data_IF_697757523712
#
_entry.id   IF_697757523712
#
_cell.length_a   1.000
_cell.length_b   1.000
_cell.length_c   1.000
_cell.angle_alpha   90.00
_cell.angle_beta   90.00
_cell.angle_gamma   90.00
#
_symmetry.space_group_name_H-M   'P 1'
#
loop_
_entity.id
_entity.type
_entity.pdbx_description
1 polymer ?
#
# COMPACT_ATOMS: atom_id res chain seq x y z
N UNK A 1 -9.58 9.80 -3.59
CA UNK A 1 -8.38 9.09 -3.91
C UNK A 1 -7.04 9.83 -4.67
N UNK A 2 -5.55 10.05 -4.20
CA UNK A 2 -5.26 11.08 -5.01
C UNK A 2 -4.67 10.38 -6.61
N UNK A 3 -5.00 11.10 -6.87
CA UNK A 3 -3.94 10.72 -8.93
C UNK A 3 -2.53 10.72 -8.82
N UNK A 4 -2.32 9.95 -9.71
CA UNK A 4 -0.68 9.43 -10.33
C UNK A 4 -0.20 11.09 -10.27
N UNK A 5 -0.89 11.65 -11.07
CA UNK A 5 -0.57 13.15 -11.83
C UNK A 5 -0.09 13.92 -9.76
N UNK A 6 -1.10 13.85 -8.93
CA UNK A 6 -1.17 14.58 -7.68
C UNK A 6 0.05 14.36 -7.24
N UNK A 7 0.26 13.11 -7.03
CA UNK A 7 1.92 12.63 -6.16
C UNK A 7 3.13 12.88 -6.99
N UNK A 8 2.97 13.08 -8.54
CA UNK A 8 4.61 13.44 -9.18
C UNK A 8 4.58 15.28 -9.08
N UNK A 9 3.54 15.51 -9.14
CA UNK A 9 3.28 17.25 -8.82
C UNK A 9 3.68 17.71 -7.50
N UNK A 10 2.94 16.74 -6.43
CA UNK A 10 3.59 17.25 -5.20
C UNK A 10 4.54 17.10 -4.59
N UNK A 11 5.29 15.71 -5.28
CA UNK A 11 6.84 15.32 -4.74
C UNK A 11 7.62 16.07 -5.34
N UNK A 12 7.22 16.27 -6.83
CA UNK A 12 7.96 17.74 -7.86
C UNK A 12 7.95 19.03 -6.98
N UNK A 13 7.27 19.78 -6.36
CA UNK A 13 7.28 20.84 -5.44
C UNK A 13 8.22 20.40 -4.46
N UNK A 14 7.72 19.29 -3.68
CA UNK A 14 9.12 19.58 -2.71
C UNK A 14 10.78 19.39 -3.02
N UNK A 15 10.65 18.36 -4.01
CA UNK A 15 12.13 18.80 -4.59
C UNK A 15 12.61 20.12 -4.97
N UNK A 16 11.49 20.80 -5.14
CA UNK A 16 12.44 22.11 -5.46
C UNK A 16 12.60 22.97 -4.37
N UNK A 17 11.88 22.67 -3.54
CA UNK A 17 11.77 23.95 -1.86
C UNK A 17 13.10 22.98 -1.63
N UNK A 18 13.19 21.74 -1.27
CA UNK A 18 14.42 21.05 -0.69
C UNK A 18 15.64 21.28 -1.05
N UNK A 19 15.77 21.46 -2.73
CA UNK A 19 17.22 21.95 -3.30
C UNK A 19 17.61 23.44 -3.07
N UNK A 20 16.19 24.27 -2.86
CA UNK A 20 16.37 25.68 -2.49
C UNK A 20 16.72 25.82 -0.88
N UNK A 21 16.31 24.97 -0.01
CA UNK A 21 16.93 24.95 1.03
C UNK A 21 18.40 23.76 1.25
N UNK A 22 19.15 23.53 0.38
CA UNK A 22 19.93 22.79 0.64
C UNK A 22 19.45 21.35 1.27
N UNK A 23 18.97 21.09 1.11
CA UNK A 23 18.74 19.90 1.48
C UNK A 23 18.68 18.17 0.54
N UNK A 24 18.59 16.98 0.99
CA UNK A 24 18.72 16.13 -0.21
C UNK A 24 17.12 15.86 -0.90
N UNK A 25 16.84 16.54 -2.47
CA UNK A 25 15.55 16.57 -2.99
C UNK A 25 14.98 14.88 -3.50
N UNK A 26 15.84 14.57 -3.64
CA UNK A 26 15.64 13.14 -4.06
C UNK A 26 14.85 12.16 -2.56
N UNK A 27 15.47 12.25 -1.64
CA UNK A 27 14.93 12.31 -0.29
C UNK A 27 13.55 12.29 0.07
N UNK A 28 13.76 13.66 -0.33
CA UNK A 28 12.48 14.63 0.18
C UNK A 28 11.07 14.21 -0.78
N UNK A 29 11.64 14.39 -2.18
CA UNK A 29 10.67 13.33 -3.18
C UNK A 29 10.13 12.44 -3.20
N UNK A 30 11.20 11.38 -2.81
CA UNK A 30 10.62 9.65 -2.29
C UNK A 30 9.19 9.69 -1.26
N UNK A 31 10.22 10.58 -0.12
CA UNK A 31 9.21 10.85 1.53
C UNK A 31 7.67 11.15 0.98
N UNK A 32 7.79 12.18 0.30
CA UNK A 32 6.86 13.07 0.22
C UNK A 32 5.65 12.61 -0.36
N UNK A 33 5.71 11.67 -1.70
CA UNK A 33 4.48 10.08 -1.79
C UNK A 33 3.76 9.63 -0.73
N UNK A 34 4.10 9.40 0.15
CA UNK A 34 3.57 8.85 1.08
C UNK A 34 2.93 9.36 1.97
N UNK A 35 2.86 10.71 1.93
CA UNK A 35 2.18 11.53 3.27
C UNK A 35 0.97 10.97 3.08
N UNK A 36 -0.10 10.70 2.31
CA UNK A 36 -1.57 10.53 2.81
C UNK A 36 -1.81 9.11 2.61
N UNK A 37 -0.46 8.22 2.73
CA UNK A 37 -0.19 6.22 2.62
C UNK A 37 -1.67 6.17 3.87
N UNK A 38 -1.66 7.14 4.88
CA UNK A 38 -3.33 7.06 5.92
C UNK A 38 -4.17 6.41 5.69
N UNK A 39 -4.13 7.28 4.32
CA UNK A 39 -6.28 7.72 3.81
C UNK A 39 -6.09 5.96 3.53
N UNK A 40 -5.62 4.77 3.01
CA UNK A 40 -5.82 4.10 2.74
C UNK A 40 -6.51 3.25 3.57
N UNK A 41 -6.61 3.53 5.29
CA UNK A 41 -7.07 3.09 6.10
C UNK A 41 -8.85 3.14 6.09
N UNK A 42 -9.40 4.46 5.01
CA UNK A 42 -10.70 4.54 5.48
C UNK A 42 -11.48 3.65 4.07
N UNK A 43 -13.00 3.49 4.70
CA UNK A 43 -13.89 3.09 3.77
C UNK A 43 -14.06 4.04 2.55
N UNK A 44 -14.78 3.61 1.19
CA UNK A 44 -15.48 4.07 0.01
C UNK A 44 -15.87 5.55 0.91
N UNK A 45 -16.48 5.67 2.11
CA UNK A 45 -17.63 6.35 2.30
C UNK A 45 -17.15 8.20 2.34
N UNK A 46 -15.91 8.23 2.82
CA UNK A 46 -14.70 9.48 3.01
C UNK A 46 -14.29 9.32 1.84
N UNK A 47 -14.00 9.35 1.13
CA UNK A 47 -13.49 9.31 -0.42
C UNK A 47 -14.49 9.49 -1.27
N UNK A 48 -15.88 9.91 -0.88
CA UNK A 48 -17.23 10.47 -1.73
C UNK A 48 -17.06 12.03 -2.40
N UNK A 49 -17.33 12.26 -3.52
CA UNK A 49 -16.68 13.70 -4.01
C UNK A 49 -18.55 14.04 -3.60
N UNK A 50 -18.73 14.68 -2.37
CA UNK A 50 -19.33 15.65 -1.74
C UNK A 50 -18.58 16.23 -0.86
N UNK A 51 -19.28 17.42 -0.50
CA UNK A 51 -19.00 17.56 1.11
C UNK A 51 -18.67 16.68 2.49
N UNK A 52 -17.67 16.42 2.92
CA UNK A 52 -17.38 15.50 3.62
C UNK A 52 -18.83 16.20 5.09
N UNK A 53 -19.71 15.33 6.18
CA UNK A 53 -19.90 15.59 7.09
C UNK A 53 -18.73 15.91 8.21
N UNK A 54 -19.65 16.15 8.88
CA UNK A 54 -18.92 16.78 10.27
C UNK A 54 -18.01 15.50 10.66
N UNK A 55 -18.32 14.06 11.06
CA UNK A 55 -18.13 12.76 11.27
C UNK A 55 -16.89 12.86 10.43
N UNK A 56 -17.28 12.35 8.88
CA UNK A 56 -16.26 12.07 8.36
C UNK A 56 -14.84 12.71 8.54
N UNK A 57 -15.01 14.05 8.47
CA UNK A 57 -14.14 14.88 8.26
C UNK A 57 -13.20 14.37 9.32
N UNK A 58 -13.66 14.35 11.02
CA UNK A 58 -13.00 14.11 12.08
C UNK A 58 -12.73 12.96 11.86
N UNK A 59 -13.23 11.50 10.77
CA UNK A 59 -12.49 10.94 10.95
C UNK A 59 -11.49 10.29 10.10
N UNK A 60 -11.46 11.66 9.06
CA UNK A 60 -10.07 11.69 8.18
C UNK A 60 -8.61 12.05 8.82
N UNK A 61 -9.11 13.10 9.74
CA UNK A 61 -7.94 14.07 10.26
C UNK A 61 -7.57 13.34 10.90
N UNK A 62 -7.83 11.95 11.46
CA UNK A 62 -6.74 10.70 11.55
C UNK A 62 -5.90 10.32 10.70
N UNK A 63 -5.85 10.45 9.18
CA UNK A 63 -4.79 9.84 8.42
C UNK A 63 -3.34 9.92 8.44
N UNK A 64 -3.12 11.33 8.97
CA UNK A 64 -1.52 11.72 9.20
C UNK A 64 -0.83 10.83 9.97
N UNK A 65 -1.77 10.58 11.54
CA UNK A 65 -1.53 9.52 12.41
C UNK A 65 -1.54 8.22 12.68
N UNK A 66 -2.11 7.59 11.78
CA UNK A 66 -2.22 6.44 10.66
C UNK A 66 -0.71 6.06 9.55
N UNK A 67 -0.77 7.30 8.97
CA UNK A 67 0.23 7.06 8.00
C UNK A 67 1.65 6.81 8.80
N UNK A 68 1.67 7.67 10.20
CA UNK A 68 3.41 7.93 10.63
C UNK A 68 3.15 6.31 11.46
N UNK A 69 1.98 5.89 11.51
CA UNK A 69 2.32 4.09 12.32
C UNK A 69 2.72 3.41 11.43
N UNK A 70 2.06 3.49 9.99
CA UNK A 70 2.68 2.51 9.04
C UNK A 70 3.63 3.00 8.47
N UNK A 71 4.40 4.09 8.26
CA UNK A 71 5.66 4.07 7.99
C UNK A 71 6.78 4.31 9.07
N UNK A 72 6.40 4.31 10.66
CA UNK A 72 7.53 4.24 11.59
C UNK A 72 8.08 3.49 11.43
N UNK A 73 9.09 2.95 12.31
CA UNK A 73 9.71 1.90 13.72
C UNK A 73 10.25 1.09 11.92
N UNK A 74 10.83 1.25 11.07
CA UNK A 74 11.32 0.30 10.14
C UNK A 74 13.12 0.39 10.05
N UNK A 75 13.68 1.40 10.71
CA UNK A 75 14.71 2.05 10.51
C UNK A 75 15.59 2.43 9.52
N UNK A 76 15.18 2.43 8.66
CA UNK A 76 14.74 3.11 6.96
C UNK A 76 14.64 4.57 6.60
N UNK A 77 15.97 5.34 6.70
CA UNK A 77 16.20 6.65 7.00
C UNK A 77 14.92 7.51 6.19
N UNK A 78 14.95 7.08 4.77
CA UNK A 78 14.05 7.56 4.25
C UNK A 78 12.38 7.37 4.37
N UNK A 79 12.14 6.30 5.45
CA UNK A 79 10.57 6.31 5.60
C UNK A 79 10.40 6.69 6.62
N UNK A 80 11.54 6.89 7.64
CA UNK A 80 11.59 8.16 9.16
C UNK A 80 11.45 9.24 8.61
N UNK A 81 11.93 9.83 7.29
CA UNK A 81 11.15 11.39 6.69
C UNK A 81 10.18 11.26 6.16
N UNK A 82 9.36 9.96 5.40
CA UNK A 82 8.01 10.05 5.09
C UNK A 82 7.04 10.18 6.51
N UNK A 83 7.05 9.23 7.54
CA UNK A 83 6.49 9.05 8.72
C UNK A 83 6.36 10.42 9.35
N UNK A 84 7.23 11.22 9.10
CA UNK A 84 7.04 12.74 9.68
C UNK A 84 6.47 13.71 8.85
N UNK A 85 6.72 13.42 7.27
CA UNK A 85 5.69 14.05 6.30
C UNK A 85 4.26 13.41 6.81
N UNK A 86 4.09 12.54 6.70
CA UNK A 86 2.95 11.42 7.09
C UNK A 86 1.97 12.35 8.41
N UNK A 87 2.71 12.58 9.48
CA UNK A 87 1.85 13.06 10.28
C UNK A 87 2.14 14.71 10.56
N UNK A 88 2.59 14.99 10.05
CA UNK A 88 2.73 17.10 10.04
C UNK A 88 2.61 17.55 8.97
N UNK A 89 2.45 17.02 7.60
CA UNK A 89 2.16 17.84 6.31
C UNK A 89 0.42 18.61 7.16
N UNK A 90 -0.43 18.42 7.84
CA UNK A 90 -1.55 19.23 8.22
C UNK A 90 -1.32 19.88 9.51
N UNK A 91 -0.13 20.34 10.34
CA UNK A 91 0.17 21.23 10.86
C UNK A 91 0.48 22.44 10.64
N UNK A 92 0.17 23.57 10.94
CA UNK A 92 0.35 24.94 10.98
C UNK A 92 1.10 25.39 11.52
N UNK A 93 2.55 26.49 10.77
CA UNK A 93 3.18 26.96 11.87
C UNK A 93 2.66 28.18 13.26
N UNK A 94 1.19 28.56 12.96
CA UNK A 94 1.01 28.89 14.30
C UNK A 94 0.32 28.04 14.80
N UNK A 95 0.36 27.12 15.17
CA UNK A 95 -0.28 25.93 15.54
C UNK A 95 -1.82 25.50 15.89
N UNK A 96 -2.43 25.99 14.85
CA UNK A 96 -3.95 25.67 14.84
C UNK A 96 -3.89 24.49 13.63
N UNK A 97 -3.14 23.45 13.77
CA UNK A 97 -2.59 22.40 12.92
C UNK A 97 -3.53 20.99 13.81
N UNK A 98 -3.46 20.01 12.63
CA UNK A 98 -3.23 18.52 13.27
C UNK A 98 -2.38 17.41 12.61
N UNK A 99 -2.23 16.98 13.46
CA UNK A 99 -3.44 15.88 14.82
C UNK A 99 -2.69 16.40 15.93
N UNK A 100 -1.62 17.22 16.22
CA UNK A 100 -0.85 17.33 16.99
C UNK A 100 -0.49 18.98 17.76
N UNK A 101 -1.21 19.67 16.77
CA UNK A 101 -1.34 21.31 17.18
C UNK A 101 0.45 21.59 17.14
N UNK A 102 1.10 21.23 16.39
CA UNK A 102 2.52 21.18 16.77
C UNK A 102 2.83 23.06 16.16
N UNK A 103 3.77 23.67 16.64
CA UNK A 103 3.84 25.23 16.16
C UNK A 103 5.55 25.18 15.47
N UNK A 104 5.70 26.06 14.85
CA UNK A 104 6.58 26.64 14.45
C UNK A 104 7.79 25.77 14.19
N UNK A 105 8.61 25.70 14.35
CA UNK A 105 10.35 24.75 14.89
C UNK A 105 9.86 23.22 15.53
N UNK A 106 8.72 23.04 16.23
CA UNK A 106 8.38 21.30 16.45
C UNK A 106 7.83 20.88 15.20
N UNK A 107 7.40 21.02 14.37
CA UNK A 107 7.09 20.96 13.16
C UNK A 107 8.34 20.76 12.10
N UNK A 108 8.51 18.72 12.02
CA UNK A 108 9.40 18.35 11.08
C UNK A 108 9.83 19.81 9.66
N UNK A 109 10.94 19.81 9.27
CA UNK A 109 11.13 20.59 8.38
C UNK A 109 10.20 20.31 6.90
N UNK A 110 10.67 19.13 6.69
CA UNK A 110 9.94 18.01 5.56
C UNK A 110 8.48 17.91 5.81
N UNK A 111 7.71 18.11 6.96
CA UNK A 111 6.10 18.38 6.93
C UNK A 111 6.24 19.67 6.45
N UNK A 112 6.98 20.53 6.97
CA UNK A 112 6.50 21.73 6.65
C UNK A 112 6.72 22.80 5.06
N UNK A 113 7.83 21.55 4.36
CA UNK A 113 7.77 21.75 2.58
C UNK A 113 6.64 20.66 2.54
N UNK A 114 6.25 19.95 2.83
CA UNK A 114 4.89 19.08 2.69
C UNK A 114 3.67 20.03 2.17
N UNK A 115 3.52 20.65 3.59
CA UNK A 115 1.49 21.83 3.83
C UNK A 115 2.05 22.52 2.61
N UNK A 116 3.06 23.46 2.05
CA UNK A 116 3.21 24.42 1.34
C UNK A 116 2.78 23.79 -0.06
N UNK A 117 3.83 22.59 -0.17
CA UNK A 117 3.94 21.61 -1.92
C UNK A 117 1.76 21.34 -2.02
N UNK A 118 1.33 20.47 -0.88
CA UNK A 118 0.32 19.68 -1.11
C UNK A 118 -0.89 21.40 -1.58
N UNK A 119 -0.42 22.43 -0.42
CA UNK A 119 -1.60 23.16 -0.97
C UNK A 119 -1.26 24.14 -2.30
N UNK A 120 -0.42 24.04 -2.58
CA UNK A 120 -0.33 24.82 -3.94
C UNK A 120 -0.63 23.97 -5.24
N UNK A 121 -0.13 22.68 -4.57
CA UNK A 121 -0.99 21.86 -5.84
C UNK A 121 -2.55 21.84 -5.82
N UNK A 122 -3.22 21.66 -4.67
CA UNK A 122 -4.42 21.73 -4.47
C UNK A 122 -4.98 23.29 -4.95
N UNK A 123 -4.41 24.32 -4.92
CA UNK A 123 -4.78 25.64 -5.34
C UNK A 123 -4.65 25.10 -7.19
N UNK A 124 -3.74 24.64 -7.52
CA UNK A 124 -3.60 25.48 -8.90
C UNK A 124 -3.97 24.03 -9.94
N UNK A 125 -4.84 23.03 -8.82
CA UNK A 125 -5.57 21.34 -9.76
C UNK A 125 -7.14 21.64 -9.84
N UNK A 126 -7.66 21.09 -10.83
CA UNK A 126 -9.52 21.63 -10.91
C UNK A 126 -9.63 20.21 -10.05
N UNK A 127 -10.04 20.51 -8.73
CA UNK A 127 -11.43 19.32 -8.33
C UNK A 127 -12.53 19.69 -8.49
N UNK A 128 -13.77 18.56 -8.55
CA UNK A 128 -15.11 18.45 -8.50
C UNK A 128 -15.65 19.52 -8.15
N UNK A 129 -15.14 20.12 -7.03
CA UNK A 129 -16.57 21.27 -6.20
C UNK A 129 -15.25 22.45 -6.46
N UNK A 130 -14.12 22.58 -6.97
CA UNK A 130 -12.98 23.64 -7.10
C UNK A 130 -12.30 24.01 -8.09
N UNK A 131 -12.79 25.28 -9.02
CA UNK A 131 -11.93 25.28 -10.12
C UNK A 131 -10.65 25.99 -9.83
N UNK A 132 -9.74 24.86 -10.96
CA UNK A 132 -8.12 25.68 -10.63
C UNK A 132 -7.86 26.99 -10.50
N UNK A 133 -6.98 27.76 -9.63
CA UNK A 133 -7.07 28.96 -9.56
C UNK A 133 -5.30 29.10 -10.51
N UNK A 134 -5.10 30.46 -11.30
CA UNK A 134 -3.92 30.96 -11.84
C UNK A 134 -2.91 30.54 -10.32
N UNK A 135 -1.63 30.34 -10.68
CA UNK A 135 -0.39 30.32 -10.23
C UNK A 135 0.08 31.43 -9.31
N UNK A 136 -0.15 32.49 -9.79
CA UNK A 136 0.07 33.50 -9.56
C UNK A 136 -0.99 34.02 -7.97
N UNK A 137 -2.16 33.57 -8.37
CA UNK A 137 -3.08 33.66 -6.89
C UNK A 137 -2.85 32.41 -6.19
N UNK A 138 -2.35 31.13 -6.64
CA UNK A 138 -1.68 30.35 -5.55
C UNK A 138 -0.80 30.83 -4.55
N UNK A 139 0.35 31.55 -5.68
CA UNK A 139 1.38 31.87 -5.10
C UNK A 139 0.93 33.60 -3.80
N UNK A 140 -0.19 34.25 -4.28
CA UNK A 140 -0.41 35.17 -3.59
C UNK A 140 -1.12 34.66 -2.28
N UNK A 141 -1.63 33.48 -2.43
CA UNK A 141 -2.29 33.02 -1.24
C UNK A 141 -1.46 32.38 -0.24
N UNK A 142 -0.69 31.97 -0.92
CA UNK A 142 0.98 31.50 0.57
C UNK A 142 1.66 32.38 0.73
N UNK A 143 1.58 33.32 0.52
CA UNK A 143 1.86 34.55 0.49
C UNK A 143 1.28 35.34 1.47
N UNK A 144 -0.07 35.56 1.26
CA UNK A 144 -1.30 36.42 3.21
C UNK A 144 -0.96 34.87 3.94
N UNK A 145 -0.75 33.49 3.84
CA UNK A 145 -0.57 32.77 4.81
C UNK A 145 1.20 32.52 5.26
N UNK A 146 1.56 33.31 4.87
CA UNK A 146 3.27 33.41 5.65
C UNK A 146 3.41 33.57 6.86
N UNK A 147 3.98 32.80 7.70
CA UNK A 147 3.92 32.66 9.16
C UNK A 147 2.77 32.47 9.93
N UNK A 148 1.81 31.99 9.24
CA UNK A 148 0.31 31.58 10.14
C UNK A 148 -0.30 30.19 9.53
N UNK A 149 -0.23 29.57 8.31
CA UNK A 149 -0.09 28.25 7.97
C UNK A 149 0.79 27.68 7.50
N UNK A 150 1.84 28.64 6.80
CA UNK A 150 3.13 27.99 6.36
C UNK A 150 3.97 28.98 6.97
N UNK A 151 5.40 28.03 7.13
CA UNK A 151 6.69 28.15 7.49
C UNK A 151 7.04 29.63 6.54
N UNK A 152 7.84 30.87 6.81
CA UNK A 152 8.36 31.82 6.19
C UNK A 152 9.20 31.44 5.43
N UNK A 153 10.00 30.27 5.52
CA UNK A 153 11.37 29.84 5.08
C UNK A 153 11.10 29.34 3.90
N UNK A 154 10.38 28.48 4.01
CA UNK A 154 9.34 27.71 3.09
C UNK A 154 8.84 28.11 2.08
N UNK A 155 7.93 29.00 2.57
CA UNK A 155 6.93 30.08 1.26
C UNK A 155 8.12 30.58 0.58
N UNK A 156 9.32 31.19 0.98
CA UNK A 156 9.99 31.87 0.23
C UNK A 156 10.91 31.28 -0.86
N UNK A 157 11.50 30.30 0.12
CA UNK A 157 12.29 29.28 -0.86
C UNK A 157 11.23 28.45 -2.82
N UNK A 158 9.85 28.39 -1.66
CA UNK A 158 9.17 27.85 -3.05
C UNK A 158 8.75 29.06 -4.22
N UNK A 159 8.06 30.73 -3.51
CA UNK A 159 7.87 31.39 -4.46
C UNK A 159 9.08 31.53 -5.54
N UNK A 160 11.03 31.28 -5.33
CA UNK A 160 11.68 31.22 -5.84
C UNK A 160 11.71 30.96 -7.07
N UNK A 161 10.94 29.34 -6.50
CA UNK A 161 10.64 28.33 -7.60
C UNK A 161 9.90 27.77 -8.85
N UNK A 162 9.00 29.39 -8.66
CA UNK A 162 7.74 29.34 -9.26
C UNK A 162 7.60 28.69 -10.58
N UNK A 163 8.66 29.68 -11.43
CA UNK A 163 8.73 28.83 -12.47
C UNK A 163 9.14 27.57 -12.83
N UNK A 164 9.72 27.06 -12.06
CA UNK A 164 9.90 25.50 -12.07
C UNK A 164 8.71 24.59 -11.28
N UNK A 165 8.10 24.79 -10.80
CA UNK A 165 6.76 24.70 -10.31
C UNK A 165 5.35 24.46 -11.53
N UNK A 166 5.86 25.75 -12.30
CA UNK A 166 4.53 26.10 -13.56
C UNK A 166 5.45 24.25 -14.39
N UNK A 167 6.43 24.44 -14.92
CA UNK A 167 7.07 23.28 -15.85
C UNK A 167 6.63 21.85 -15.16
N UNK A 168 6.52 21.62 -13.31
CA UNK A 168 6.04 20.25 -13.10
C UNK A 168 4.10 20.45 -13.21
N UNK A 169 4.15 21.32 -13.14
CA UNK A 169 2.33 21.44 -13.87
C UNK A 169 2.14 20.69 -15.28
N UNK A 170 3.01 21.66 -15.62
CA UNK A 170 3.03 21.03 -17.36
C UNK A 170 3.39 19.41 -18.03
N UNK A 171 4.30 18.97 -17.05
CA UNK A 171 4.80 17.56 -16.91
C UNK A 171 3.49 16.61 -16.82
N UNK A 172 2.69 17.03 -15.86
CA UNK A 172 1.65 16.49 -15.32
C UNK A 172 0.64 17.10 -14.87
N UNK A 173 -0.16 16.78 -16.14
CA UNK A 173 -1.34 17.83 -16.21
C UNK A 173 -2.16 16.67 -15.37
N UNK A 174 -3.28 17.77 -14.91
CA UNK A 174 -4.38 16.82 -13.87
C UNK A 174 -5.22 16.07 -15.29
N UNK A 175 -5.66 14.98 -15.59
CA UNK A 175 -5.82 13.87 -16.49
C UNK A 175 -7.14 14.97 -16.82
N UNK A 176 -7.59 14.91 -17.38
CA UNK A 176 -9.20 15.64 -17.16
C UNK A 176 -10.05 14.22 -16.65
N UNK A 177 -10.50 14.79 -15.49
CA UNK A 177 -10.82 13.42 -15.01
C UNK A 177 -12.32 13.07 -15.65
N UNK A 178 -12.55 11.97 -16.54
CA UNK A 178 -13.86 11.27 -17.08
C UNK A 178 -13.85 10.30 -15.94
N UNK A 179 -13.86 10.26 -14.88
CA UNK A 179 -14.15 10.16 -13.51
C UNK A 179 -16.04 8.88 -13.92
N UNK A 180 -15.95 8.90 -14.75
CA UNK A 180 -16.92 8.25 -15.61
C UNK A 180 -16.49 6.85 -15.63
N UNK A 181 -15.08 6.65 -15.88
CA UNK A 181 -15.05 5.24 -15.97
C UNK A 181 -13.77 4.71 -14.92
N UNK A 182 -14.00 5.44 -13.61
CA UNK A 182 -13.60 5.06 -12.02
C UNK A 182 -14.54 4.19 -11.57
N UNK A 183 -15.76 5.14 -12.03
CA UNK A 183 -17.13 4.44 -11.28
C UNK A 183 -17.37 3.63 -12.21
N UNK A 184 -17.63 3.43 -13.43
CA UNK A 184 -17.58 2.27 -14.63
C UNK A 184 -16.69 1.27 -14.70
N UNK A 185 -17.16 0.33 -14.57
CA UNK A 185 -16.16 -1.71 -14.64
C UNK A 185 -15.52 -0.83 -15.59
N UNK A 186 -13.95 -1.23 -15.54
CA UNK A 186 -12.76 -1.14 -16.06
C UNK A 186 -13.15 -1.71 -17.43
N UNK A 187 -13.16 -0.54 -18.88
CA UNK A 187 -13.23 -1.40 -20.24
C UNK A 187 -12.44 -1.91 -20.63
N UNK A 188 -12.51 -2.99 -20.88
CA UNK A 188 -11.52 -4.22 -21.26
C UNK A 188 -11.81 -4.28 -22.76
N UNK A 189 -10.53 -4.60 -23.25
CA UNK A 189 -10.37 -4.49 -24.89
C UNK A 189 -10.85 -5.90 -24.76
N UNK A 190 -11.21 -5.96 -26.40
CA UNK A 190 -11.99 -7.19 -26.87
C UNK A 190 -11.77 -8.58 -26.82
N UNK A 191 -10.48 -8.60 -26.73
CA UNK A 191 -9.24 -9.98 -26.66
C UNK A 191 -9.57 -10.15 -25.27
N UNK A 192 -9.18 -9.36 -24.18
CA UNK A 192 -9.34 -9.87 -22.73
C UNK A 192 -10.63 -10.09 -22.53
N UNK A 193 -11.72 -8.77 -22.95
CA UNK A 193 -12.99 -10.22 -22.37
C UNK A 193 -13.22 -11.36 -23.04
N UNK A 194 -13.43 -11.38 -24.16
CA UNK A 194 -13.01 -12.83 -24.83
C UNK A 194 -12.50 -14.08 -24.23
N UNK A 195 -11.33 -13.73 -23.73
CA UNK A 195 -10.84 -14.47 -22.96
C UNK A 195 -11.48 -14.75 -21.09
N UNK A 196 -11.36 -13.64 -20.71
CA UNK A 196 -12.21 -13.77 -19.73
C UNK A 196 -14.06 -14.64 -19.84
N UNK A 197 -14.51 -14.53 -20.96
CA UNK A 197 -15.88 -15.25 -21.46
C UNK A 197 -15.56 -16.83 -21.57
N UNK A 198 -13.88 -17.14 -22.04
CA UNK A 198 -13.65 -18.33 -22.79
C UNK A 198 -14.56 -18.63 -24.28
N UNK A 199 -14.89 -17.90 -24.79
CA UNK A 199 -14.99 -17.31 -26.32
C UNK A 199 -14.12 -16.80 -27.62
N UNK A 200 -14.23 -17.06 -28.43
CA UNK A 200 -13.50 -15.93 -29.50
C UNK A 200 -13.87 -14.51 -29.77
N UNK A 201 -13.31 -13.79 -30.10
CA UNK A 201 -13.40 -12.43 -30.08
C UNK A 201 -14.26 -12.15 -31.19
N UNK A 202 -14.70 -13.10 -31.84
CA UNK A 202 -15.57 -12.74 -33.24
C UNK A 202 -17.27 -13.42 -32.90
N UNK A 203 -17.33 -14.46 -31.58
CA UNK A 203 -18.58 -14.76 -31.30
C UNK A 203 -18.77 -13.10 -30.29
N UNK A 204 -17.97 -13.06 -29.48
CA UNK A 204 -17.84 -11.70 -28.46
C UNK A 204 -18.78 -10.46 -29.37
N UNK A 205 -17.85 -10.18 -30.70
CA UNK A 205 -18.74 -8.53 -31.35
C UNK A 205 -19.97 -8.94 -32.05
N UNK A 206 -20.18 -10.25 -32.42
CA UNK A 206 -21.93 -10.73 -32.61
C UNK A 206 -22.98 -10.60 -31.49
N UNK A 207 -22.38 -10.85 -29.85
CA UNK A 207 -23.19 -10.92 -29.02
C UNK A 207 -23.09 -9.33 -28.45
N UNK A 208 -22.33 -8.56 -29.05
CA UNK A 208 -22.38 -7.01 -28.25
C UNK A 208 -22.78 -6.37 -29.92
N UNK A 209 -23.65 -6.97 -30.97
CA UNK A 209 -24.02 -6.55 -32.35
C UNK A 209 -25.73 -6.93 -31.68
N UNK A 210 -26.03 -8.08 -31.42
CA UNK A 210 -26.82 -8.62 -30.80
C UNK A 210 -27.75 -8.65 -29.65
N UNK A 211 -27.22 -7.32 -29.22
CA UNK A 211 -27.22 -6.41 -27.39
C UNK A 211 -26.88 -7.30 -26.30
N UNK A 212 -26.45 -8.48 -26.19
CA UNK A 212 -26.54 -9.69 -25.17
C UNK A 212 -25.36 -9.56 -24.07
N UNK A 213 -24.54 -8.01 -24.63
CA UNK A 213 -23.12 -7.79 -23.68
C UNK A 213 -23.16 -5.83 -24.14
N UNK A 214 -23.66 -5.34 -23.37
CA UNK A 214 -22.62 -3.66 -23.64
C UNK A 214 -21.17 -3.43 -24.21
N UNK A 215 -21.38 -2.61 -24.99
CA UNK A 215 -19.99 -2.25 -25.59
C UNK A 215 -19.74 -1.39 -25.70
N UNK A 216 -18.67 0.13 -25.39
CA UNK A 216 -18.94 1.07 -25.63
C UNK A 216 -17.54 1.47 -26.82
N UNK A 217 -17.69 2.11 -28.07
CA UNK A 217 -16.47 2.43 -29.16
C UNK A 217 -16.06 3.24 -28.72
N UNK A 218 -14.55 3.65 -28.24
CA UNK A 218 -13.62 4.53 -28.60
C UNK A 218 -13.67 5.45 -29.73
N UNK A 219 -12.41 6.72 -29.77
CA UNK A 219 -12.86 7.31 -30.84
C UNK A 219 -11.99 6.79 -32.17
N UNK A 220 -11.15 5.76 -31.72
CA UNK A 220 -10.37 5.13 -32.95
C UNK A 220 -11.54 4.06 -33.34
N UNK A 221 -12.15 3.92 -33.03
CA UNK A 221 -13.17 3.27 -33.65
C UNK A 221 -13.42 1.32 -32.99
N UNK A 222 -12.62 1.36 -32.06
CA UNK A 222 -12.15 0.26 -31.31
C UNK A 222 -13.51 -0.69 -30.36
N UNK A 223 -14.09 -1.58 -29.98
CA UNK A 223 -15.20 -1.89 -29.22
C UNK A 223 -14.72 -2.19 -27.69
N UNK A 224 -14.91 -1.78 -26.81
CA UNK A 224 -14.18 -2.14 -25.05
C UNK A 224 -15.45 -2.46 -24.45
N UNK A 225 -15.25 -3.52 -23.56
CA UNK A 225 -16.71 -4.04 -22.75
C UNK A 225 -16.65 -3.93 -21.35
N UNK A 226 -17.31 -3.49 -20.46
CA UNK A 226 -17.28 -3.03 -18.90
C UNK A 226 -16.99 -4.24 -18.20
N UNK A 227 -16.36 -4.06 -17.52
CA UNK A 227 -15.69 -5.29 -16.74
C UNK A 227 -16.46 -5.73 -15.58
N UNK A 228 -17.71 -4.96 -15.27
CA UNK A 228 -18.69 -5.94 -14.72
C UNK A 228 -19.38 -6.50 -15.36
N UNK A 229 -20.24 -6.18 -16.71
CA UNK A 229 -20.73 -6.70 -17.41
C UNK A 229 -20.08 -8.13 -18.38
N UNK A 230 -18.97 -8.28 -18.53
CA UNK A 230 -17.93 -9.14 -18.66
C UNK A 230 -18.10 -10.33 -17.11
N UNK A 231 -18.25 -9.78 -16.49
CA UNK A 231 -17.91 -10.61 -14.88
C UNK A 231 -19.54 -11.17 -14.85
N UNK A 232 -20.48 -10.49 -14.75
CA UNK A 232 -21.68 -11.08 -14.84
C UNK A 232 -22.29 -12.18 -15.19
N UNK A 233 -21.72 -12.00 -17.10
CA UNK A 233 -21.42 -12.99 -17.77
C UNK A 233 -20.56 -14.02 -18.05
N UNK A 234 -19.54 -13.93 -17.25
CA UNK A 234 -18.58 -14.76 -16.42
C UNK A 234 -19.17 -15.91 -15.89
N UNK A 235 -19.96 -15.06 -14.56
CA UNK A 235 -20.61 -15.87 -13.84
C UNK A 235 -21.87 -16.88 -14.38
N UNK A 236 -22.48 -15.89 -15.22
CA UNK A 236 -24.00 -17.06 -15.76
C UNK A 236 -23.79 -17.87 -16.81
N UNK A 237 -22.39 -17.92 -16.90
CA UNK A 237 -21.42 -18.66 -17.83
C UNK A 237 -20.85 -19.62 -17.21
N UNK A 238 -20.63 -20.02 -15.60
CA UNK A 238 -20.18 -20.27 -14.96
C UNK A 238 -18.38 -20.54 -15.55
N UNK A 239 -17.99 -19.58 -15.71
CA UNK A 239 -16.36 -19.33 -16.20
C UNK A 239 -15.99 -18.38 -14.74
N UNK A 240 -15.27 -19.17 -14.10
CA UNK A 240 -14.33 -18.89 -12.60
C UNK A 240 -12.82 -18.50 -12.82
N UNK A 241 -12.41 -17.48 -12.52
CA UNK A 241 -11.02 -17.32 -12.01
C UNK A 241 -10.63 -18.60 -11.54
N UNK A 242 -9.82 -19.32 -12.18
CA UNK A 242 -8.83 -20.02 -11.42
C UNK A 242 -6.98 -19.71 -10.99
N UNK A 243 -7.62 -19.39 -9.64
CA UNK A 243 -5.59 -19.21 -9.25
C UNK A 243 -5.45 -19.98 -8.68
N UNK A 244 -3.90 -20.51 -10.13
CA UNK A 244 -3.65 -20.77 -9.91
C UNK A 244 -2.39 -21.42 -8.83
N UNK A 245 -2.46 -22.48 -7.72
CA UNK A 245 -1.58 -21.86 -6.68
C UNK A 245 -0.53 -22.05 -6.88
N UNK A 246 0.57 -21.34 -6.01
CA UNK A 246 1.53 -21.61 -6.29
C UNK A 246 2.37 -22.30 -5.40
N UNK A 247 3.16 -23.54 -5.91
CA UNK A 247 3.41 -24.84 -5.81
C UNK A 247 4.87 -24.13 -5.05
N UNK A 248 4.79 -24.85 -3.93
CA UNK A 248 6.23 -24.62 -3.24
C UNK A 248 7.40 -24.88 -4.18
N UNK A 249 8.35 -24.54 -3.24
CA UNK A 249 9.84 -25.23 -4.35
C UNK A 249 9.83 -26.50 -4.61
N UNK A 250 10.39 -27.20 -5.22
CA UNK A 250 10.07 -28.59 -5.49
C UNK A 250 11.93 -29.32 -5.36
N UNK A 251 12.80 -28.60 -4.65
CA UNK A 251 14.04 -29.02 -4.45
C UNK A 251 14.32 -28.67 -3.28
N UNK A 252 15.47 -29.40 -2.41
CA UNK A 252 16.16 -28.78 -1.22
C UNK A 252 16.46 -27.93 -1.13
N UNK A 253 16.33 -27.24 -0.35
CA UNK A 253 17.21 -25.66 -0.08
C UNK A 253 17.90 -26.48 1.52
N UNK A 254 19.05 -26.37 1.68
CA UNK A 254 19.99 -27.06 2.24
C UNK A 254 20.50 -25.73 3.50
N UNK A 255 21.20 -24.98 2.89
CA UNK A 255 21.40 -23.42 3.88
C UNK A 255 20.17 -22.99 4.65
N UNK A 256 19.11 -22.88 4.11
CA UNK A 256 18.19 -22.79 4.81
C UNK A 256 17.53 -23.82 5.75
N UNK A 257 17.68 -24.59 5.32
CA UNK A 257 17.60 -26.21 6.72
C UNK A 257 18.54 -26.12 7.50
N UNK A 258 20.01 -25.40 7.24
CA UNK A 258 20.59 -25.88 8.33
C UNK A 258 20.34 -24.21 9.05
N UNK A 259 20.27 -23.08 8.92
CA UNK A 259 19.59 -22.01 9.50
C UNK A 259 18.72 -21.99 10.07
N UNK A 260 17.53 -22.61 9.84
CA UNK A 260 16.44 -22.93 10.71
C UNK A 260 16.85 -23.89 11.89
N UNK A 261 17.84 -25.37 11.52
CA UNK A 261 18.39 -26.10 12.75
C UNK A 261 19.05 -25.08 13.86
N UNK A 262 19.79 -24.21 13.47
CA UNK A 262 20.74 -23.77 14.23
C UNK A 262 20.28 -22.07 14.75
N UNK A 263 19.52 -21.35 13.91
CA UNK A 263 18.59 -20.21 14.41
C UNK A 263 17.09 -20.58 14.46
N UNK A 264 16.52 -21.31 13.95
CA UNK A 264 14.81 -21.48 14.03
C UNK A 264 14.47 -20.88 14.93
N UNK A 265 14.21 -21.37 16.54
CA UNK A 265 13.85 -20.95 17.39
C UNK A 265 13.72 -19.54 18.28
N UNK A 266 14.78 -19.24 17.74
CA UNK A 266 15.62 -17.75 18.07
C UNK A 266 14.43 -16.48 16.89
N UNK A 267 14.87 -17.05 15.38
CA UNK A 267 13.86 -16.86 14.77
C UNK A 267 12.49 -16.50 15.21
N UNK A 268 11.66 -17.44 15.49
CA UNK A 268 10.39 -18.04 15.78
C UNK A 268 10.19 -17.00 16.76
N UNK A 269 10.83 -16.93 17.64
CA UNK A 269 10.47 -16.27 19.00
C UNK A 269 10.48 -14.79 19.13
N UNK A 270 11.47 -14.37 18.22
CA UNK A 270 11.75 -13.30 17.56
C UNK A 270 11.06 -12.80 16.58
N UNK A 271 10.04 -13.77 15.67
CA UNK A 271 9.08 -13.08 15.06
C UNK A 271 7.56 -13.00 15.75
N UNK A 272 7.43 -13.52 16.84
CA UNK A 272 6.37 -13.94 17.52
C UNK A 272 6.62 -12.63 18.68
N UNK A 273 7.53 -11.80 19.31
CA UNK A 273 7.35 -11.52 20.18
C UNK A 273 7.24 -9.90 19.06
N UNK A 274 8.09 -9.75 18.05
CA UNK A 274 7.67 -8.38 16.97
C UNK A 274 6.65 -8.35 16.27
N UNK A 275 5.31 -9.33 16.52
CA UNK A 275 3.65 -9.16 16.74
C UNK A 275 3.01 -7.91 17.62
N UNK A 276 4.06 -8.01 18.53
CA UNK A 276 3.38 -7.04 19.32
C UNK A 276 4.50 -6.10 19.85
N UNK A 277 3.76 -4.52 20.68
CA UNK A 277 4.58 -3.86 20.64
C UNK A 277 4.86 -3.31 22.06
N UNK A 278 3.73 -3.56 23.21
CA UNK A 278 4.07 -3.46 24.30
C UNK A 278 2.84 -3.79 25.18
N UNK A 279 3.20 -3.95 26.47
CA UNK A 279 2.57 -4.26 27.74
C UNK A 279 0.89 -5.82 27.79
N UNK A 280 0.54 -5.99 26.29
CA UNK A 280 -0.12 -7.64 26.59
C UNK A 280 0.22 -8.24 25.46
N UNK A 281 1.21 -9.03 25.58
CA UNK A 281 1.77 -10.17 24.75
C UNK A 281 0.12 -10.92 24.23
N UNK A 282 0.06 -11.25 22.93
CA UNK A 282 -1.19 -12.09 22.36
C UNK A 282 -0.61 -13.46 22.61
N UNK A 283 -1.09 -14.42 22.03
CA UNK A 283 -0.96 -16.10 22.04
C UNK A 283 0.46 -16.32 21.68
N UNK A 284 0.85 -15.50 20.46
CA UNK A 284 2.09 -15.93 19.28
C UNK A 284 3.09 -15.60 21.08
N UNK A 285 2.98 -14.85 21.79
CA UNK A 285 4.67 -14.05 22.72
C UNK A 285 3.78 -14.93 24.31
N UNK A 286 2.89 -15.86 24.18
CA UNK A 286 2.80 -16.54 25.56
C UNK A 286 3.46 -18.02 25.21
N UNK A 287 3.61 -18.26 27.09
CA UNK A 287 4.15 -19.56 27.37
C UNK A 287 3.78 -20.77 26.35
N UNK A 288 2.26 -20.58 26.11
CA UNK A 288 1.50 -21.53 25.23
C UNK A 288 1.67 -22.11 24.03
N UNK A 289 2.40 -20.99 23.15
CA UNK A 289 2.73 -21.15 21.89
C UNK A 289 3.71 -21.27 21.87
N UNK A 290 4.42 -21.91 22.80
CA UNK A 290 5.57 -22.33 22.71
C UNK A 290 6.20 -23.86 22.03
N UNK A 291 4.89 -24.91 22.47
CA UNK A 291 5.26 -25.72 21.80
C UNK A 291 5.15 -25.91 19.98
N UNK A 292 4.02 -25.57 19.71
CA UNK A 292 3.09 -24.89 18.60
C UNK A 292 4.40 -24.47 17.84
N UNK A 293 4.76 -23.18 18.09
CA UNK A 293 6.15 -22.92 17.68
C UNK A 293 7.71 -23.35 16.81
N UNK A 294 7.49 -24.53 17.96
CA UNK A 294 8.83 -25.21 17.96
C UNK A 294 8.33 -26.26 16.84
N UNK A 295 7.29 -27.24 16.67
CA UNK A 295 6.94 -28.31 15.77
C UNK A 295 6.91 -27.89 13.95
N UNK A 296 6.54 -26.09 14.07
CA UNK A 296 6.04 -25.84 12.85
C UNK A 296 7.79 -25.37 12.41
N UNK A 297 8.54 -24.86 14.07
CA UNK A 297 10.07 -24.99 13.13
C UNK A 297 11.10 -25.94 12.42
N UNK A 298 10.93 -27.12 13.25
CA UNK A 298 11.47 -28.16 13.12
C UNK A 298 10.63 -28.90 11.42
N UNK A 299 9.17 -28.84 11.68
CA UNK A 299 8.89 -29.19 10.88
C UNK A 299 9.36 -28.72 9.18
N UNK A 300 9.68 -27.69 9.14
CA UNK A 300 9.99 -26.55 8.25
C UNK A 300 11.86 -26.93 7.61
N UNK A 301 12.15 -26.83 8.86
CA UNK A 301 13.45 -26.98 8.54
C UNK A 301 13.85 -28.37 7.89
N UNK A 302 13.26 -29.55 8.08
CA UNK A 302 12.91 -30.96 7.85
C UNK A 302 12.54 -30.90 6.16
N UNK A 303 11.39 -30.12 6.06
CA UNK A 303 11.01 -30.19 4.73
C UNK A 303 12.08 -28.88 3.72
N UNK A 304 12.78 -28.57 3.99
CA UNK A 304 13.70 -27.53 3.62
C UNK A 304 15.29 -28.92 3.10
N UNK A 305 15.30 -29.52 4.08
CA UNK A 305 16.35 -30.24 3.88
C UNK A 305 15.90 -31.57 3.02
N UNK A 306 14.52 -31.90 2.80
CA UNK A 306 14.72 -32.92 1.83
C UNK A 306 13.47 -32.65 0.61
N UNK A 307 13.41 -31.46 0.49
CA UNK A 307 12.93 -30.50 -0.70
C UNK A 307 11.11 -31.26 -0.61
N UNK A 308 10.84 -31.55 0.36
CA UNK A 308 9.30 -32.47 0.61
C UNK A 308 8.51 -31.39 1.68
N UNK A 309 7.71 -30.38 1.27
CA UNK A 309 7.51 -29.58 1.73
C UNK A 309 5.26 -29.49 2.20
N UNK A 310 4.93 -30.33 1.60
CA UNK A 310 3.74 -30.75 2.39
C UNK A 310 4.11 -30.77 3.37
N UNK A 311 4.31 -31.81 4.37
CA UNK A 311 4.81 -31.28 6.16
C UNK A 311 4.57 -29.56 6.79
N UNK A 312 5.58 -28.89 5.81
CA UNK A 312 5.75 -27.65 6.18
C UNK A 312 4.32 -26.60 5.99
N UNK A 313 3.64 -27.29 4.84
CA UNK A 313 2.15 -26.46 4.87
C UNK A 313 1.37 -26.88 5.91
N UNK A 314 1.11 -28.41 6.18
CA UNK A 314 0.41 -28.25 7.50
C UNK A 314 0.78 -27.75 8.47
N UNK A 315 2.20 -28.29 8.92
CA UNK A 315 2.47 -27.81 9.83
C UNK A 315 1.95 -26.49 10.68
N UNK A 316 1.97 -25.38 9.10
CA UNK A 316 2.12 -24.04 9.23
C UNK A 316 0.19 -23.48 9.53
N UNK A 317 -0.82 -24.52 9.12
CA UNK A 317 -2.08 -24.42 8.83
C UNK A 317 -2.39 -25.11 10.29
N UNK A 318 -1.70 -25.83 10.88
CA UNK A 318 -2.05 -26.07 12.09
C UNK A 318 -1.59 -25.15 13.13
N UNK A 319 -0.27 -24.52 13.06
CA UNK A 319 0.23 -23.37 14.18
C UNK A 319 -0.75 -22.63 13.47
N UNK A 320 -1.92 -21.62 12.70
CA UNK A 320 -2.34 -20.52 12.25
C UNK A 320 -3.73 -21.30 12.94
N UNK A 321 -4.56 -22.94 13.34
CA UNK A 321 -5.55 -23.08 13.55
C UNK A 321 -4.99 -23.13 15.69
N UNK A 322 -4.45 -23.43 15.84
CA UNK A 322 -4.32 -23.29 17.41
C UNK A 322 -3.89 -21.90 17.82
N UNK A 323 -3.36 -20.76 17.14
CA UNK A 323 -3.26 -19.83 17.54
C UNK A 323 -4.66 -18.99 17.61
N UNK A 324 -5.68 -19.42 16.64
CA UNK A 324 -6.64 -18.94 16.54
C UNK A 324 -7.65 -19.23 17.50
N UNK A 325 -7.38 -20.69 17.96
CA UNK A 325 -8.36 -21.31 18.84
C UNK A 325 -7.72 -20.35 20.36
N UNK A 326 -6.38 -20.00 20.68
CA UNK A 326 -6.11 -19.45 21.45
C UNK A 326 -6.10 -17.89 21.26
N UNK A 327 -7.13 -17.81 20.88
CA UNK A 327 -7.42 -16.10 20.38
C UNK A 327 -6.67 -14.90 19.19
N UNK A 328 -5.89 -15.87 18.50
CA UNK A 328 -4.95 -14.80 17.77
C UNK A 328 -5.95 -14.45 16.48
N UNK A 329 -5.95 -13.16 16.32
CA UNK A 329 -6.47 -12.18 15.31
C UNK A 329 -6.01 -12.95 13.82
N UNK A 330 -6.41 -12.46 12.79
CA UNK A 330 -6.17 -12.86 11.34
C UNK A 330 -5.08 -11.93 11.39
N UNK A 331 -4.85 -10.55 11.59
CA UNK A 331 -4.02 -9.84 11.51
C UNK A 331 -2.68 -10.16 12.21
N UNK A 332 -2.53 -10.65 13.79
CA UNK A 332 -1.76 -11.61 14.13
C UNK A 332 -1.08 -12.35 13.50
N UNK A 333 -1.80 -13.12 13.35
CA UNK A 333 -1.43 -14.54 12.13
C UNK A 333 -0.60 -14.42 10.99
N UNK A 334 -1.26 -13.32 10.03
CA UNK A 334 -0.61 -12.93 9.20
C UNK A 334 1.06 -11.95 9.55
N UNK A 335 0.99 -11.10 10.45
CA UNK A 335 1.90 -10.85 11.10
C UNK A 335 3.17 -11.27 11.50
N UNK A 336 2.71 -12.29 12.02
CA UNK A 336 3.73 -13.65 12.90
C UNK A 336 4.42 -14.10 11.43
N UNK A 337 3.90 -14.67 10.20
CA UNK A 337 3.79 -15.11 9.16
C UNK A 337 5.25 -13.94 8.90
N UNK A 338 5.06 -12.95 8.46
CA UNK A 338 5.60 -11.96 7.77
C UNK A 338 6.98 -11.39 8.41
N UNK A 339 6.79 -11.55 9.73
CA UNK A 339 8.31 -11.31 10.81
C UNK A 339 8.93 -12.33 10.70
N UNK A 340 8.52 -13.66 10.60
CA UNK A 340 9.16 -15.08 10.19
C UNK A 340 9.74 -15.26 8.99
N UNK A 341 9.35 -14.74 8.08
CA UNK A 341 9.70 -14.59 6.71
C UNK A 341 10.91 -13.70 6.33
N UNK A 342 10.81 -12.34 7.19
CA UNK A 342 11.98 -11.44 6.87
C UNK A 342 13.14 -11.85 8.11
N UNK A 343 13.15 -12.18 9.38
CA UNK A 343 14.18 -12.94 10.19
C UNK A 343 14.85 -14.05 9.26
N UNK A 344 14.24 -15.29 8.75
CA UNK A 344 14.64 -16.17 8.01
C UNK A 344 15.23 -15.71 7.19
N UNK A 345 14.60 -14.44 6.12
CA UNK A 345 15.64 -14.25 5.27
C UNK A 345 16.65 -13.55 5.23
N UNK A 346 16.93 -12.70 6.09
CA UNK A 346 18.03 -11.78 6.81
C UNK A 346 19.17 -12.94 7.40
N UNK A 347 18.42 -13.95 8.09
CA UNK A 347 19.53 -14.93 8.41
C UNK A 347 20.11 -15.95 7.20
N UNK A 348 19.57 -16.57 6.00
CA UNK A 348 19.83 -16.90 5.14
C UNK A 348 20.61 -16.05 4.36
N UNK A 349 20.36 -14.93 4.20
CA UNK A 349 21.34 -13.96 3.10
C UNK A 349 22.74 -13.72 4.19
N UNK A 350 22.70 -13.63 5.39
CA UNK A 350 24.10 -13.45 6.29
C UNK A 350 24.50 -14.76 6.05
N UNK A 351 24.26 -16.05 5.99
CA UNK A 351 24.69 -17.56 6.06
C UNK A 351 25.72 -17.37 4.67
N UNK A 352 25.04 -16.85 3.38
CA UNK A 352 25.95 -16.81 2.39
C UNK A 352 24.71 -16.97 1.18
N UNK A 353 23.10 -17.05 1.38
CA UNK A 353 22.33 -18.05 0.58
C UNK A 353 22.60 -17.44 -0.85
N UNK A 354 23.03 -18.24 -1.96
CA UNK A 354 22.73 -18.16 -3.10
C UNK A 354 21.19 -17.82 -3.56
N UNK A 355 21.10 -17.46 -4.69
CA UNK A 355 20.01 -16.47 -5.30
C UNK A 355 19.22 -17.61 -5.67
N UNK A 356 19.17 -19.02 -5.93
CA UNK A 356 18.35 -20.43 -6.13
C UNK A 356 17.50 -20.28 -5.24
N UNK A 357 18.33 -20.49 -3.73
CA UNK A 357 17.88 -20.70 -2.21
C UNK A 357 16.97 -19.22 -1.80
N UNK A 358 17.43 -18.27 -2.48
CA UNK A 358 16.38 -16.85 -1.73
C UNK A 358 15.22 -17.21 -2.42
N UNK A 359 14.90 -17.21 -3.92
CA UNK A 359 14.10 -17.39 -5.21
C UNK A 359 13.14 -18.81 -4.31
N UNK A 360 13.96 -19.98 -3.92
CA UNK A 360 13.13 -21.05 -3.26
C UNK A 360 12.37 -20.88 -1.88
N UNK A 361 13.28 -20.16 -0.96
CA UNK A 361 12.30 -18.96 0.25
C UNK A 361 11.26 -18.73 -0.06
N UNK A 362 11.44 -17.51 -1.14
CA UNK A 362 10.52 -16.41 -1.14
C UNK A 362 9.07 -17.44 -1.56
N UNK A 363 9.40 -18.22 -3.00
CA UNK A 363 8.65 -19.60 -3.06
C UNK A 363 7.75 -20.11 -1.98
N UNK A 364 8.23 -20.14 -0.73
CA UNK A 364 8.29 -21.08 0.05
C UNK A 364 7.09 -19.99 1.28
N UNK A 365 7.49 -19.20 1.00
CA UNK A 365 6.96 -17.90 2.44
C UNK A 365 5.35 -17.85 1.42
N UNK A 366 5.72 -17.68 0.10
CA UNK A 366 4.54 -17.38 -0.73
C UNK A 366 3.21 -18.66 -0.34
N UNK A 367 3.54 -19.68 -0.77
CA UNK A 367 2.88 -20.79 -0.86
C UNK A 367 2.33 -20.89 0.81
N UNK A 368 3.14 -20.60 1.78
CA UNK A 368 2.67 -20.21 3.21
C UNK A 368 1.32 -19.76 3.37
N UNK A 369 1.68 -18.35 2.76
CA UNK A 369 0.61 -17.17 2.96
C UNK A 369 -0.45 -17.48 2.34
N UNK A 370 -0.65 -17.91 0.71
CA UNK A 370 -1.67 -18.73 0.37
C UNK A 370 -2.56 -19.41 0.87
N UNK A 371 -2.08 -20.45 1.73
CA UNK A 371 -2.79 -21.81 2.56
C UNK A 371 -3.66 -21.17 3.26
N UNK A 372 -3.03 -20.08 3.93
CA UNK A 372 -4.11 -19.41 5.35
C UNK A 372 -4.74 -18.75 5.07
N UNK A 373 -4.80 -17.90 3.82
CA UNK A 373 -5.72 -17.06 2.85
C UNK A 373 -7.15 -17.57 2.23
N UNK A 374 -6.63 -19.02 1.77
CA UNK A 374 -7.76 -20.03 1.62
C UNK A 374 -8.93 -20.24 2.20
N UNK A 375 -7.85 -20.89 3.64
CA UNK A 375 -8.67 -21.19 5.19
C UNK A 375 -9.63 -19.76 4.84
N UNK A 376 -9.32 -19.11 5.25
CA UNK A 376 -9.69 -17.87 5.56
C UNK A 376 -11.48 -17.46 4.73
N UNK A 377 -10.88 -17.33 3.29
CA UNK A 377 -11.98 -17.74 2.52
C UNK A 377 -12.92 -18.44 2.57
N UNK A 378 -12.90 -19.77 2.27
CA UNK A 378 -13.42 -21.07 2.79
C UNK A 378 -14.48 -20.56 4.22
N UNK A 379 -13.77 -20.05 5.49
CA UNK A 379 -14.53 -20.38 6.41
C UNK A 379 -15.39 -18.99 6.51
N UNK A 380 -15.26 -17.99 5.57
CA UNK A 380 -16.00 -16.35 4.90
C UNK A 380 -17.50 -17.46 4.08
N UNK A 381 -16.81 -18.42 3.52
CA UNK A 381 -17.96 -18.82 2.77
C UNK A 381 -19.09 -19.79 3.47
N UNK A 382 -18.91 -20.11 4.50
CA UNK A 382 -19.09 -21.17 4.90
C UNK A 382 -20.59 -20.88 5.90
N UNK A 383 -20.17 -19.50 6.53
CA UNK A 383 -20.63 -18.38 7.54
C UNK A 383 -22.01 -17.80 6.61
#
# INVERSE_FOLDING_TARGET
METGSHLQRMSGHCALIAERLQLDPDSVRAASRLHDVGMSSFGPAVHQRRPLSGRERDELTQHPSIGHVMLSGSGIALLDVAADIALTHHERYDGRGYPRGLRADAIPLAGRIAAVADTFDALTTARPYRPATSIDRAADTLRAERGRQFDPQVVDAFLEELDAAAAVLCRHPEEAADDTALLQAPLLPLHVAAAILAISPSRLRRWADDGRIESVRTAGGHRRFPSDAVRELAQARGVHATVHPLTPPNTPLPLLARCLRTHGMRITIAAAAAVYRDDAPGWFASPSATPALADFTETLAEACARGEYAPALAAHHDLMGIAAAGGAVLLERHTFLQRFGHFAMRTLVKAGGKPEEVAGMRRLLTALQETGLRDADQRAQAR
#
